data_IF_207636476439
#
_entry.id   IF_207636476439
#
_cell.length_a   1.000
_cell.length_b   1.000
_cell.length_c   1.000
_cell.angle_alpha   90.00
_cell.angle_beta   90.00
_cell.angle_gamma   90.00
#
_symmetry.space_group_name_H-M   'P 1'
#
loop_
_entity.id
_entity.type
_entity.pdbx_description
1 polymer ?
#
# COMPACT_ATOMS: atom_id res chain seq x y z
N UNK A 1 18.05 -34.47 51.71
CA UNK A 1 17.75 -33.47 51.49
C UNK A 1 17.82 -32.79 50.11
N UNK A 2 18.91 -33.29 49.57
CA UNK A 2 19.06 -32.25 48.09
C UNK A 2 18.17 -32.98 46.62
N UNK A 3 18.22 -33.97 46.46
CA UNK A 3 17.31 -34.30 45.40
C UNK A 3 15.66 -33.90 44.58
N UNK A 4 15.50 -33.78 46.02
CA UNK A 4 13.73 -32.92 46.22
C UNK A 4 13.47 -31.73 44.83
N UNK A 5 14.87 -30.75 45.58
CA UNK A 5 14.94 -29.43 45.14
C UNK A 5 15.63 -29.24 43.87
N UNK A 6 16.60 -30.10 43.44
CA UNK A 6 17.00 -30.75 42.34
C UNK A 6 16.14 -30.35 41.30
N UNK A 7 15.38 -31.62 41.17
CA UNK A 7 14.18 -31.95 40.70
C UNK A 7 13.31 -31.13 40.34
N UNK A 8 13.09 -30.50 41.43
CA UNK A 8 12.05 -29.59 41.07
C UNK A 8 12.44 -27.89 40.84
N UNK A 9 14.25 -27.63 40.51
CA UNK A 9 14.27 -26.32 40.07
C UNK A 9 14.38 -27.45 38.44
N UNK A 10 14.46 -28.39 37.88
CA UNK A 10 14.57 -28.79 36.28
C UNK A 10 13.32 -28.48 35.84
N UNK A 11 12.20 -28.92 36.72
CA UNK A 11 11.11 -28.74 36.00
C UNK A 11 10.75 -27.51 35.74
N UNK A 12 11.01 -26.39 36.74
CA UNK A 12 10.68 -25.08 36.80
C UNK A 12 11.25 -24.08 36.23
N UNK A 13 13.06 -24.64 35.60
CA UNK A 13 13.59 -24.18 34.18
C UNK A 13 13.45 -24.48 33.05
N UNK A 14 12.68 -25.82 33.02
CA UNK A 14 12.12 -26.48 31.76
C UNK A 14 10.36 -25.44 31.26
N UNK A 15 10.05 -25.23 32.25
CA UNK A 15 8.93 -24.36 32.39
C UNK A 15 9.13 -23.04 31.68
N UNK A 16 9.90 -22.30 32.75
CA UNK A 16 10.72 -20.94 32.28
C UNK A 16 11.39 -20.83 30.25
N UNK A 17 11.94 -21.99 30.09
CA UNK A 17 12.40 -22.15 29.03
C UNK A 17 11.54 -22.14 27.95
N UNK A 18 10.21 -22.78 27.77
CA UNK A 18 9.15 -23.26 27.25
C UNK A 18 8.21 -21.49 26.87
N UNK A 19 8.09 -21.25 28.11
CA UNK A 19 7.09 -20.15 28.17
C UNK A 19 8.12 -18.87 27.47
N UNK A 20 9.57 -18.89 27.76
CA UNK A 20 10.51 -17.63 26.31
C UNK A 20 10.21 -18.20 25.00
N UNK A 21 10.31 -19.72 24.76
CA UNK A 21 10.04 -20.05 23.51
C UNK A 21 8.60 -19.69 22.87
N UNK A 22 7.81 -19.97 23.73
CA UNK A 22 6.20 -19.42 23.41
C UNK A 22 6.30 -17.74 23.13
N UNK A 23 6.98 -16.99 23.92
CA UNK A 23 7.04 -15.56 23.81
C UNK A 23 7.51 -15.43 22.45
N UNK A 24 8.93 -15.58 22.41
CA UNK A 24 9.70 -15.46 21.24
C UNK A 24 9.35 -15.50 19.62
N UNK A 25 8.19 -16.66 19.48
CA UNK A 25 6.89 -17.15 18.48
C UNK A 25 6.04 -15.94 18.29
N UNK A 26 5.75 -15.65 19.27
CA UNK A 26 4.18 -14.33 19.60
C UNK A 26 5.26 -12.90 18.75
N UNK A 27 6.32 -12.72 19.16
CA UNK A 27 6.88 -11.72 18.95
C UNK A 27 7.33 -11.20 17.71
N UNK A 28 7.85 -12.46 17.21
CA UNK A 28 8.84 -12.52 16.14
C UNK A 28 7.45 -13.10 15.33
N UNK A 29 6.39 -13.49 15.30
CA UNK A 29 5.22 -13.56 14.18
C UNK A 29 4.66 -12.38 14.24
N UNK A 30 4.53 -11.42 15.46
CA UNK A 30 4.05 -10.28 15.42
C UNK A 30 5.16 -9.23 14.31
N UNK A 31 6.11 -9.41 14.80
CA UNK A 31 7.14 -8.08 13.75
C UNK A 31 7.49 -8.74 12.72
N UNK A 32 7.04 -9.96 12.22
CA UNK A 32 6.65 -10.55 10.89
C UNK A 32 5.36 -9.98 10.50
N UNK A 33 4.83 -10.00 10.95
CA UNK A 33 3.04 -9.55 10.51
C UNK A 33 2.79 -7.86 10.03
N UNK A 34 4.20 -7.39 10.71
CA UNK A 34 4.29 -5.75 10.55
C UNK A 34 5.54 -5.46 9.64
N UNK A 35 6.19 -6.40 9.34
CA UNK A 35 7.42 -6.34 8.20
C UNK A 35 6.93 -6.74 6.88
N UNK A 36 5.72 -8.05 7.21
CA UNK A 36 5.27 -8.44 5.61
C UNK A 36 3.85 -8.10 5.36
N UNK A 37 3.05 -7.25 6.17
CA UNK A 37 1.72 -7.04 6.30
C UNK A 37 0.97 -5.86 5.85
N UNK A 38 2.16 -4.84 6.13
CA UNK A 38 2.03 -3.26 5.46
C UNK A 38 2.04 -3.69 3.79
N UNK A 39 0.91 -3.90 3.38
CA UNK A 39 0.53 -4.07 1.46
C UNK A 39 1.30 -2.40 0.88
N UNK A 40 1.23 -1.40 1.66
CA UNK A 40 1.27 0.05 1.19
C UNK A 40 2.61 0.40 1.41
N UNK A 41 3.92 0.97 0.33
CA UNK A 41 5.25 1.32 0.86
C UNK A 41 5.72 2.94 0.67
N UNK A 42 4.92 3.24 -0.06
CA UNK A 42 4.72 4.87 -0.16
C UNK A 42 3.41 5.26 -0.14
N UNK A 43 3.09 6.35 0.33
CA UNK A 43 1.60 6.87 0.06
C UNK A 43 2.19 8.72 -0.08
N UNK A 44 1.23 9.52 -0.59
CA UNK A 44 1.02 10.67 -0.48
C UNK A 44 -0.09 11.52 -1.12
N UNK A 45 -0.49 12.46 -0.82
CA UNK A 45 -1.80 12.88 -1.14
C UNK A 45 -1.39 14.69 -1.46
N UNK A 46 -2.50 15.02 -2.90
CA UNK A 46 -2.06 16.06 -3.36
C UNK A 46 -2.30 17.40 -2.75
N UNK A 47 -1.64 18.57 -3.40
CA UNK A 47 -2.23 19.90 -2.46
C UNK A 47 -3.41 20.05 -2.76
N UNK A 48 -4.32 19.50 -3.10
CA UNK A 48 -5.50 20.17 -3.31
C UNK A 48 -6.53 19.41 -2.22
N UNK A 49 -5.99 18.30 -2.32
CA UNK A 49 -6.28 16.92 -0.96
C UNK A 49 -7.23 15.79 -2.08
N UNK A 50 -7.38 16.65 -3.05
CA UNK A 50 -8.57 15.56 -4.05
C UNK A 50 -8.05 14.07 -4.02
N UNK A 51 -6.49 14.09 -4.48
CA UNK A 51 -5.86 12.99 -5.08
C UNK A 51 -4.93 12.26 -3.89
N UNK A 52 -5.18 11.02 -3.42
CA UNK A 52 -4.12 10.20 -2.92
C UNK A 52 -3.62 8.95 -3.70
N UNK A 53 -2.08 8.50 -3.83
CA UNK A 53 -1.30 8.15 -4.41
C UNK A 53 -1.09 7.18 -3.67
N UNK A 54 -0.64 5.65 -3.64
CA UNK A 54 -0.47 5.03 -2.92
C UNK A 54 0.82 3.89 -3.63
N UNK A 55 1.82 3.29 -3.49
CA UNK A 55 2.80 2.50 -4.08
C UNK A 55 2.92 1.14 -3.26
N UNK A 56 2.09 -0.13 -3.60
CA UNK A 56 2.23 -0.91 -2.90
C UNK A 56 3.00 -2.50 -3.59
N UNK A 57 2.77 -3.31 -2.56
CA UNK A 57 3.58 -4.23 -2.64
C UNK A 57 2.94 -5.25 -3.33
N UNK A 58 2.80 -6.27 -4.59
CA UNK A 58 2.52 -6.99 -4.93
C UNK A 58 2.99 -8.63 -4.25
N UNK A 59 1.73 -9.24 -3.61
CA UNK A 59 2.67 -10.64 -3.27
C UNK A 59 1.85 -11.70 -4.45
N UNK A 60 1.50 -11.08 -5.79
CA UNK A 60 0.87 -12.10 -6.78
C UNK A 60 2.44 -12.60 -8.05
N UNK A 61 3.54 -12.71 -7.67
CA UNK A 61 4.42 -12.97 -8.12
C UNK A 61 5.52 -13.78 -8.08
N UNK A 62 5.54 -14.73 -8.95
CA UNK A 62 6.63 -16.10 -8.10
C UNK A 62 8.39 -15.46 -8.43
N UNK A 63 8.52 -14.19 -9.26
CA UNK A 63 9.34 -13.60 -9.66
C UNK A 63 9.87 -12.32 -8.62
N UNK A 64 9.89 -12.50 -8.05
CA UNK A 64 10.24 -11.19 -7.02
C UNK A 64 8.99 -10.74 -6.89
N UNK A 65 9.58 -9.32 -5.44
CA UNK A 65 8.27 -8.50 -4.95
C UNK A 65 8.14 -6.93 -6.35
N UNK A 66 6.64 -7.42 -6.25
CA UNK A 66 6.63 -6.63 -7.33
C UNK A 66 5.46 -5.23 -7.14
N UNK A 67 5.98 -4.02 -7.50
CA UNK A 67 5.19 -3.19 -6.82
C UNK A 67 4.18 -2.35 -7.81
N UNK A 68 2.90 -1.81 -7.62
CA UNK A 68 2.15 -0.98 -8.97
C UNK A 68 1.34 0.24 -7.55
N UNK A 69 1.04 0.82 -8.34
CA UNK A 69 0.57 2.35 -7.92
C UNK A 69 -0.95 2.35 -8.02
N UNK A 70 -1.64 2.65 -6.96
CA UNK A 70 -3.12 3.02 -6.65
C UNK A 70 -3.27 4.65 -6.77
N UNK A 71 -4.43 4.89 -7.55
CA UNK A 71 -5.10 6.22 -7.26
C UNK A 71 -6.05 6.22 -7.15
N UNK A 72 -6.41 7.03 -5.88
CA UNK A 72 -7.61 7.25 -4.81
C UNK A 72 -8.14 8.58 -5.07
N UNK A 73 -9.42 8.70 -5.25
CA UNK A 73 -10.27 9.77 -5.26
C UNK A 73 -10.98 10.35 -3.85
N UNK A 74 -10.40 11.58 -3.50
CA UNK A 74 -11.02 11.63 -1.90
C UNK A 74 -11.83 13.18 -2.59
N UNK A 75 -12.24 13.42 -3.07
CA UNK A 75 -13.06 14.63 -3.76
C UNK A 75 -14.64 13.72 -3.92
N UNK A 76 -15.46 14.65 -4.18
CA UNK A 76 -17.04 14.47 -3.90
C UNK A 76 -17.69 13.13 -5.00
N UNK A 77 -18.10 12.72 -4.19
CA UNK A 77 -18.99 11.14 -5.48
C UNK A 77 -19.45 12.07 -6.82
N UNK A 78 -20.21 12.84 -6.49
CA UNK A 78 -20.91 14.21 -7.82
C UNK A 78 -19.59 14.27 -8.98
N UNK A 79 -18.64 14.83 -7.67
CA UNK A 79 -17.56 15.37 -9.18
C UNK A 79 -16.40 14.00 -9.80
N UNK A 80 -16.72 13.02 -9.05
CA UNK A 80 -16.44 11.91 -9.64
C UNK A 80 -16.86 11.65 -10.62
N UNK A 81 -18.23 10.81 -10.24
CA UNK A 81 -19.28 10.92 -11.52
C UNK A 81 -19.44 12.08 -13.03
N UNK A 82 -18.85 13.54 -12.95
CA UNK A 82 -17.89 13.67 -14.11
C UNK A 82 -16.84 14.36 -14.56
N UNK A 83 -15.54 13.14 -14.05
CA UNK A 83 -14.24 13.11 -13.36
C UNK A 83 -13.58 12.00 -14.96
N UNK A 84 -13.22 12.32 -15.42
CA UNK A 84 -11.96 11.69 -16.30
C UNK A 84 -10.84 12.25 -16.18
N UNK A 85 -9.96 10.62 -15.83
CA UNK A 85 -8.53 11.25 -15.43
C UNK A 85 -8.10 10.69 -17.19
N UNK A 86 -6.96 11.63 -17.34
CA UNK A 86 -6.60 11.56 -18.97
C UNK A 86 -4.93 11.04 -19.21
N UNK A 87 -4.17 11.27 -17.86
CA UNK A 87 -2.89 10.61 -18.01
C UNK A 87 -2.56 10.57 -16.43
N UNK A 88 -1.80 9.21 -15.90
CA UNK A 88 -1.09 9.30 -15.04
C UNK A 88 0.32 9.21 -14.80
N UNK A 89 0.98 9.68 -14.54
CA UNK A 89 2.60 9.98 -14.46
C UNK A 89 3.21 9.09 -13.48
N UNK A 90 4.00 8.99 -13.31
CA UNK A 90 5.21 8.13 -12.23
C UNK A 90 6.75 8.73 -12.92
N UNK A 91 6.76 9.22 -11.67
CA UNK A 91 8.56 9.54 -11.88
C UNK A 91 9.18 8.98 -10.37
N UNK A 92 10.12 8.42 -11.30
CA UNK A 92 10.98 7.61 -9.63
C UNK A 92 12.42 8.86 -10.53
N UNK A 93 12.96 9.20 -9.27
CA UNK A 93 14.19 10.02 -9.35
C UNK A 93 14.41 10.68 -10.63
N UNK A 94 13.26 11.47 -11.22
CA UNK A 94 12.86 12.27 -12.14
C UNK A 94 12.93 11.70 -13.72
N UNK A 95 13.18 10.17 -13.67
CA UNK A 95 12.67 9.41 -14.80
C UNK A 95 11.17 9.36 -14.90
N UNK A 96 10.50 9.25 -16.15
CA UNK A 96 9.34 9.45 -16.26
C UNK A 96 8.98 8.24 -16.91
N UNK A 97 7.44 7.64 -16.31
CA UNK A 97 6.86 6.12 -16.70
C UNK A 97 5.41 6.91 -16.84
N UNK A 98 4.86 6.63 -18.27
CA UNK A 98 3.14 7.45 -18.24
C UNK A 98 2.40 6.68 -18.72
N UNK A 99 1.45 5.87 -17.76
CA UNK A 99 0.13 5.50 -18.52
C UNK A 99 -0.70 6.33 -19.07
N UNK A 100 -1.18 6.42 -20.26
CA UNK A 100 -2.23 7.34 -20.64
C UNK A 100 -3.51 6.22 -21.45
N UNK A 101 -4.03 6.24 -19.57
CA UNK A 101 -5.44 6.18 -19.97
C UNK A 101 -6.83 7.07 -19.81
N UNK A 102 -7.87 7.12 -20.66
CA UNK A 102 -8.64 7.56 -20.12
C UNK A 102 -9.63 6.53 -19.27
N UNK A 103 -10.00 7.38 -17.87
CA UNK A 103 -10.28 6.54 -16.68
C UNK A 103 -11.86 7.28 -16.33
N UNK A 104 -12.81 6.58 -16.75
CA UNK A 104 -14.06 7.58 -15.69
C UNK A 104 -14.16 7.02 -14.36
N UNK A 105 -13.81 8.10 -13.36
CA UNK A 105 -13.77 8.05 -12.01
C UNK A 105 -15.10 7.31 -11.64
N UNK A 106 -16.44 7.49 -12.25
CA UNK A 106 -17.57 6.85 -11.86
C UNK A 106 -17.46 5.01 -12.10
N UNK A 107 -16.36 4.72 -12.77
CA UNK A 107 -16.00 3.13 -12.12
C UNK A 107 -15.38 2.61 -11.26
N UNK A 108 -14.89 3.94 -10.47
CA UNK A 108 -13.60 3.82 -9.50
C UNK A 108 -14.63 4.66 -8.25
N UNK A 109 -15.55 4.49 -8.20
CA UNK A 109 -16.29 4.88 -6.83
C UNK A 109 -16.71 3.94 -5.50
N UNK A 110 -16.19 2.97 -5.48
CA UNK A 110 -16.67 1.74 -4.45
C UNK A 110 -17.94 1.77 -4.29
N UNK A 111 -18.61 2.15 -4.94
CA UNK A 111 -20.45 2.03 -4.89
C UNK A 111 -21.04 0.08 -4.76
N UNK A 112 -21.63 -0.18 -4.59
CA UNK A 112 -22.25 -1.21 -4.47
C UNK A 112 -22.37 -1.64 -6.30
N UNK A 113 -22.43 -2.38 -7.41
CA UNK A 113 -23.14 -2.43 -8.45
C UNK A 113 -24.77 -3.14 -8.56
N UNK A 114 -24.98 -3.28 -9.23
CA UNK A 114 -26.32 -3.55 -9.38
C UNK A 114 -26.42 -5.03 -9.86
N UNK A 115 -26.77 -6.12 -8.90
CA UNK A 115 -26.77 -7.29 -9.00
C UNK A 115 -25.10 -8.05 -8.15
N UNK A 116 -25.16 -7.30 -7.17
CA UNK A 116 -23.92 -7.52 -5.73
C UNK A 116 -22.57 -7.50 -6.12
N UNK A 117 -22.08 -7.26 -5.60
CA UNK A 117 -20.02 -6.87 -5.81
C UNK A 117 -19.88 -5.24 -5.93
N UNK A 118 -18.59 -4.85 -5.37
CA UNK A 118 -18.09 -3.49 -5.45
C UNK A 118 -17.73 -3.09 -6.92
N UNK A 119 -18.03 -1.57 -6.51
CA UNK A 119 -17.03 -1.40 -8.30
C UNK A 119 -15.66 -1.05 -6.90
N UNK A 120 -14.55 -1.14 -7.85
CA UNK A 120 -13.36 -0.18 -7.27
C UNK A 120 -13.69 0.40 -6.74
N UNK A 121 -12.82 0.93 -5.83
CA UNK A 121 -12.53 2.71 -5.24
C UNK A 121 -11.03 3.23 -5.45
N UNK A 122 -10.42 2.75 -6.66
CA UNK A 122 -9.07 3.24 -7.39
C UNK A 122 -8.76 2.66 -8.54
N UNK A 123 -7.90 3.69 -9.04
CA UNK A 123 -6.82 3.18 -10.41
C UNK A 123 -6.06 2.56 -10.40
N UNK A 124 -6.01 1.21 -10.75
CA UNK A 124 -4.56 0.46 -9.99
C UNK A 124 -3.64 0.72 -11.75
N UNK A 125 -2.82 0.49 -11.69
CA UNK A 125 -2.09 1.02 -12.82
C UNK A 125 -0.40 0.52 -12.10
N UNK A 126 0.90 0.87 -13.70
CA UNK A 126 2.07 0.36 -13.79
C UNK A 126 2.13 -1.18 -12.38
N UNK A 127 1.49 -2.55 -13.35
CA UNK A 127 1.68 -3.35 -12.48
C UNK A 127 3.37 -3.51 -13.05
N UNK A 128 3.92 -4.60 -12.03
CA UNK A 128 5.33 -5.23 -11.92
C UNK A 128 6.22 -3.97 -11.67
N UNK A 129 6.20 -3.39 -11.45
CA UNK A 129 7.77 -2.69 -11.05
C UNK A 129 8.41 -2.99 -10.10
N UNK A 130 9.88 -3.32 -10.95
CA UNK A 130 10.59 -4.08 -9.88
C UNK A 130 10.96 -3.26 -8.23
N UNK A 131 11.30 -4.09 -7.49
CA UNK A 131 11.39 -3.40 -6.32
C UNK A 131 12.93 -2.29 -6.11
N UNK A 132 13.53 -2.95 -7.01
CA UNK A 132 15.15 -2.14 -7.38
C UNK A 132 15.09 -0.78 -7.79
N UNK A 133 13.79 -0.81 -8.99
CA UNK A 133 12.85 0.98 -9.40
C UNK A 133 12.57 1.56 -8.21
N UNK A 134 11.84 0.57 -7.48
CA UNK A 134 10.94 1.81 -5.94
C UNK A 134 11.55 2.03 -5.06
N UNK A 135 12.12 1.30 -4.55
CA UNK A 135 12.77 1.42 -2.83
C UNK A 135 13.96 1.49 -2.84
N UNK A 136 14.21 3.08 -2.13
CA UNK A 136 15.04 4.02 -1.82
C UNK A 136 15.26 4.91 -2.90
N UNK A 137 14.37 5.04 -3.73
CA UNK A 137 14.06 6.50 -4.61
C UNK A 137 13.15 7.05 -4.46
N UNK A 138 13.49 8.36 -5.49
CA UNK A 138 11.86 9.54 -4.74
C UNK A 138 11.03 9.47 -5.96
N UNK A 139 9.97 9.59 -5.44
CA UNK A 139 8.85 8.90 -6.11
C UNK A 139 7.58 9.95 -6.23
N UNK A 140 7.32 10.73 -7.31
CA UNK A 140 6.32 11.48 -7.41
C UNK A 140 5.06 11.26 -8.45
N UNK A 141 3.80 11.13 -8.39
CA UNK A 141 3.11 10.78 -9.10
C UNK A 141 2.18 12.28 -9.63
N UNK A 142 2.31 12.80 -10.78
CA UNK A 142 0.84 13.51 -11.66
C UNK A 142 0.21 13.19 -12.19
N UNK A 143 -1.17 13.69 -11.75
CA UNK A 143 -2.66 12.95 -12.75
C UNK A 143 -3.22 14.42 -13.44
N UNK A 144 -3.56 14.18 -14.35
CA UNK A 144 -3.82 15.04 -15.28
C UNK A 144 -5.77 14.80 -15.78
N UNK A 145 -6.43 15.20 -15.56
CA UNK A 145 -8.07 14.98 -15.36
C UNK A 145 -8.68 16.51 -16.06
N UNK A 146 -10.11 15.47 -16.27
CA UNK A 146 -11.03 17.20 -16.78
C UNK A 146 -12.20 16.60 -15.80
N UNK A 147 -12.29 17.55 -15.02
CA UNK A 147 -13.87 17.92 -14.35
C UNK A 147 -14.96 18.52 -15.33
N UNK A 148 -15.99 17.89 -16.07
CA UNK A 148 -17.05 19.04 -16.65
C UNK A 148 -16.13 19.45 -17.94
N UNK A 149 -15.82 20.86 -17.98
CA UNK A 149 -14.83 21.39 -18.98
C UNK A 149 -13.88 21.95 -18.75
N UNK A 150 -13.36 21.27 -17.15
CA UNK A 150 -12.25 21.90 -16.51
C UNK A 150 -10.94 21.08 -16.89
N UNK A 151 -9.89 21.27 -17.03
CA UNK A 151 -8.89 20.53 -17.72
C UNK A 151 -7.76 20.97 -16.51
N UNK A 152 -7.64 19.74 -15.45
CA UNK A 152 -6.98 19.81 -14.01
C UNK A 152 -5.42 19.27 -13.62
N UNK A 153 -4.52 19.68 -13.67
CA UNK A 153 -2.98 18.61 -12.83
C UNK A 153 -2.60 19.19 -11.85
N UNK A 154 -2.52 18.02 -10.95
CA UNK A 154 -1.50 17.96 -9.55
C UNK A 154 -0.37 17.12 -9.56
N UNK A 155 -0.11 17.43 -9.19
CA UNK A 155 1.88 16.63 -8.40
C UNK A 155 1.89 15.48 -7.01
N UNK A 156 1.84 15.13 -6.92
CA UNK A 156 1.89 14.14 -5.57
C UNK A 156 3.62 13.63 -5.24
N UNK A 157 4.12 13.72 -4.55
CA UNK A 157 4.80 13.28 -3.51
C UNK A 157 4.75 12.10 -2.65
N UNK A 158 5.29 10.74 -2.91
CA UNK A 158 5.04 9.88 -1.92
C UNK A 158 6.09 9.87 -1.29
N UNK A 159 5.84 9.69 -0.16
CA UNK A 159 6.69 9.67 1.35
C UNK A 159 6.62 8.06 1.95
N UNK A 160 7.77 7.63 2.00
CA UNK A 160 7.94 5.91 2.70
C UNK A 160 7.30 6.12 3.64
N UNK A 161 6.37 4.83 3.81
CA UNK A 161 5.76 5.12 5.52
C UNK A 161 6.70 4.29 6.36
N UNK A 162 7.15 4.91 7.27
CA UNK A 162 7.96 4.28 8.60
C UNK A 162 7.37 2.84 8.83
N UNK A 163 7.62 1.76 8.96
CA UNK A 163 7.81 0.31 9.34
C UNK A 163 7.11 0.35 11.09
N UNK A 164 7.06 1.12 11.54
CA UNK A 164 7.04 1.34 13.04
C UNK A 164 5.47 2.62 13.16
N UNK A 165 4.73 2.63 13.49
CA UNK A 165 3.62 3.70 13.59
C UNK A 165 3.47 3.18 15.69
#
# INVERSE_FOLDING_TARGET
MKAGETMKNNIRLKRLLMISAILLLIVGGYVSAMIFGKKVVYEGTGESGLWHASIEKSDKTSIGPNYFLNLYWNGTEEDAKRTIVKTITLYIDGKKYDDRGEYDLSEYTGEEMDGGGHMEDHIATFDFMPEEDVIGHALSVKVEWKTGDEENAETMKLNKIPWYK
#
